data_IF_745502060984
#
_entry.id   IF_745502060984
#
_cell.length_a   1.000
_cell.length_b   1.000
_cell.length_c   1.000
_cell.angle_alpha   90.00
_cell.angle_beta   90.00
_cell.angle_gamma   90.00
#
_symmetry.space_group_name_H-M   'P 1'
#
loop_
_entity.id
_entity.type
_entity.pdbx_description
1 polymer ?
#
# COMPACT_ATOMS: atom_id res chain seq x y z
N UNK A 1 13.28 -29.85 27.43
CA UNK A 1 14.33 -29.73 28.21
C UNK A 1 15.67 -30.06 27.60
N UNK A 2 15.72 -30.57 26.57
CA UNK A 2 17.06 -30.70 25.72
C UNK A 2 17.44 -28.93 25.83
N UNK A 3 16.80 -27.96 25.24
CA UNK A 3 16.81 -26.10 25.55
C UNK A 3 17.57 -25.98 26.28
N UNK A 4 16.26 -26.48 27.77
CA UNK A 4 16.56 -25.94 29.11
C UNK A 4 18.11 -25.99 29.32
N UNK A 5 18.79 -27.46 29.48
CA UNK A 5 19.58 -28.07 30.07
C UNK A 5 21.01 -27.04 28.98
N UNK A 6 20.54 -27.08 27.56
CA UNK A 6 21.50 -26.25 27.31
C UNK A 6 21.71 -24.57 27.13
N UNK A 7 20.72 -23.76 27.04
CA UNK A 7 20.65 -23.24 26.94
C UNK A 7 20.15 -21.95 27.90
N UNK A 8 19.74 -22.79 29.17
CA UNK A 8 19.04 -22.44 30.49
C UNK A 8 17.56 -22.21 30.44
N UNK A 9 17.49 -21.33 31.93
CA UNK A 9 16.16 -21.66 32.55
C UNK A 9 15.22 -20.85 31.51
N UNK A 10 15.60 -19.96 30.53
CA UNK A 10 15.04 -18.95 29.65
C UNK A 10 14.29 -20.30 28.72
N UNK A 11 14.54 -21.26 28.67
CA UNK A 11 14.03 -22.39 27.63
C UNK A 11 12.87 -23.23 28.18
N UNK A 12 12.46 -22.84 29.75
CA UNK A 12 11.82 -23.52 30.36
C UNK A 12 9.70 -23.85 30.10
N UNK A 13 9.18 -25.08 29.49
CA UNK A 13 8.30 -25.34 29.20
C UNK A 13 7.27 -24.59 29.52
N UNK A 14 6.22 -23.93 29.16
CA UNK A 14 5.25 -23.51 29.92
C UNK A 14 4.23 -24.51 30.71
N UNK A 15 3.87 -24.09 32.23
CA UNK A 15 3.27 -24.83 32.85
C UNK A 15 2.04 -25.65 32.20
N UNK A 16 1.45 -25.12 31.09
CA UNK A 16 0.39 -25.71 30.86
C UNK A 16 0.67 -26.83 29.53
N UNK A 17 1.56 -26.41 28.86
CA UNK A 17 2.32 -27.54 27.90
C UNK A 17 3.26 -28.79 28.67
N UNK A 18 3.92 -28.63 30.01
CA UNK A 18 4.07 -29.59 30.54
C UNK A 18 2.88 -30.65 31.60
N UNK A 19 1.69 -29.94 31.78
CA UNK A 19 0.70 -30.67 32.00
C UNK A 19 -0.07 -31.51 30.77
N UNK A 20 -0.43 -30.70 29.49
CA UNK A 20 -0.43 -31.69 28.31
C UNK A 20 0.61 -32.90 28.36
N UNK A 21 1.76 -32.63 28.27
CA UNK A 21 2.68 -33.59 28.41
C UNK A 21 2.26 -34.48 29.30
N UNK A 22 2.46 -34.34 30.46
CA UNK A 22 2.09 -35.25 31.30
C UNK A 22 0.89 -36.01 31.03
N UNK A 23 -0.41 -35.85 30.63
CA UNK A 23 -1.21 -36.03 30.23
C UNK A 23 -1.63 -36.69 29.31
N UNK A 24 0.06 -37.17 28.44
CA UNK A 24 -0.26 -37.89 27.10
C UNK A 24 -1.02 -37.15 25.50
N UNK A 25 -1.06 -35.66 26.13
CA UNK A 25 -2.28 -34.77 25.13
C UNK A 25 -1.02 -34.69 24.22
N UNK A 26 -0.58 -35.07 23.05
CA UNK A 26 0.16 -34.81 21.87
C UNK A 26 -0.28 -34.10 20.73
N UNK A 27 -1.56 -33.53 20.93
CA UNK A 27 -2.21 -32.51 20.02
C UNK A 27 -2.88 -33.95 19.17
N UNK A 28 -3.14 -33.95 17.57
CA UNK A 28 -3.64 -34.79 16.50
C UNK A 28 -3.61 -36.33 16.58
N UNK A 29 -2.37 -36.39 17.45
CA UNK A 29 -2.05 -37.64 17.00
C UNK A 29 -2.77 -38.75 18.06
N UNK A 30 -2.81 -38.32 19.34
CA UNK A 30 -3.25 -38.76 20.37
C UNK A 30 -5.00 -38.38 20.61
N UNK A 31 -5.32 -37.52 19.58
CA UNK A 31 -6.46 -37.12 19.60
C UNK A 31 -6.99 -36.07 20.62
N UNK A 32 -6.40 -35.48 21.27
CA UNK A 32 -5.92 -34.08 22.51
C UNK A 32 -4.63 -33.75 22.29
N UNK A 33 -4.60 -31.99 22.46
CA UNK A 33 -3.78 -31.32 22.80
C UNK A 33 -4.20 -30.13 23.51
N UNK A 34 -3.68 -28.80 22.94
CA UNK A 34 -4.66 -27.85 22.85
C UNK A 34 -5.84 -27.43 22.33
N UNK A 35 -6.23 -28.60 21.75
CA UNK A 35 -7.22 -28.49 20.40
C UNK A 35 -7.98 -30.03 21.13
N UNK A 36 -9.52 -30.73 20.88
CA UNK A 36 -10.05 -31.95 20.87
C UNK A 36 -10.06 -32.25 18.97
N UNK A 37 -9.62 -33.23 19.23
CA UNK A 37 -9.14 -33.76 17.90
C UNK A 37 -10.66 -34.87 17.75
N UNK A 38 -11.10 -35.18 18.90
CA UNK A 38 -11.40 -36.45 19.16
C UNK A 38 -12.98 -36.81 17.91
N UNK A 39 -13.80 -35.64 17.43
CA UNK A 39 -14.35 -35.63 16.32
C UNK A 39 -14.16 -35.17 14.82
N UNK A 40 -12.87 -35.29 14.89
CA UNK A 40 -12.56 -35.04 13.32
C UNK A 40 -11.96 -33.56 12.79
N UNK A 41 -12.66 -32.80 13.66
CA UNK A 41 -12.90 -31.52 13.43
C UNK A 41 -12.32 -30.31 14.87
N UNK A 42 -11.52 -29.42 14.70
CA UNK A 42 -11.48 -28.56 15.25
C UNK A 42 -12.10 -27.95 16.14
N UNK A 43 -12.54 -27.84 17.29
CA UNK A 43 -13.32 -26.75 18.03
C UNK A 43 -13.19 -25.50 17.32
N UNK A 44 -14.07 -24.97 17.10
CA UNK A 44 -14.14 -23.56 16.42
C UNK A 44 -13.96 -22.57 17.52
N UNK A 45 -12.46 -21.58 17.27
CA UNK A 45 -12.14 -20.71 18.05
C UNK A 45 -13.71 -19.79 17.84
N UNK A 46 -14.29 -19.33 18.72
CA UNK A 46 -15.33 -18.25 18.52
C UNK A 46 -14.29 -16.63 17.99
N UNK A 47 -15.04 -16.33 16.70
CA UNK A 47 -14.30 -15.27 16.41
C UNK A 47 -14.21 -14.04 17.10
N UNK A 48 -14.63 -13.91 18.22
CA UNK A 48 -14.10 -12.79 19.32
C UNK A 48 -13.23 -13.57 20.56
N UNK A 49 -12.87 -14.33 20.56
CA UNK A 49 -12.35 -14.69 21.78
C UNK A 49 -10.81 -14.17 21.91
N UNK A 50 -10.37 -13.39 20.41
CA UNK A 50 -9.20 -13.19 21.07
C UNK A 50 -9.06 -11.49 20.88
N UNK A 51 -10.11 -10.73 20.62
CA UNK A 51 -10.70 -9.75 20.81
C UNK A 51 -9.83 -8.63 21.36
N UNK A 52 -9.96 -8.90 22.77
CA UNK A 52 -9.21 -8.85 24.02
C UNK A 52 -7.25 -9.11 24.31
N UNK A 53 -7.09 -9.71 23.51
CA UNK A 53 -5.85 -10.27 23.44
C UNK A 53 -4.99 -9.52 22.82
N UNK A 54 -3.86 -8.74 23.86
CA UNK A 54 -2.58 -8.13 23.65
C UNK A 54 -1.57 -8.70 22.80
N UNK A 55 -1.50 -8.84 21.30
CA UNK A 55 -0.59 -9.35 20.40
C UNK A 55 1.21 -8.51 20.78
N UNK A 56 1.04 -7.86 21.38
CA UNK A 56 2.35 -7.30 22.04
C UNK A 56 3.13 -8.28 22.86
N UNK A 57 2.00 -9.28 24.07
CA UNK A 57 2.66 -9.97 24.53
C UNK A 57 3.38 -11.10 24.30
N UNK A 58 2.82 -11.55 22.35
CA UNK A 58 3.85 -12.76 21.61
C UNK A 58 4.68 -12.23 20.66
N UNK A 59 4.81 -10.51 20.38
CA UNK A 59 5.65 -10.40 19.36
C UNK A 59 6.76 -9.40 20.24
N UNK A 60 6.48 -8.94 21.28
CA UNK A 60 8.18 -8.54 22.21
C UNK A 60 8.58 -9.37 22.69
N UNK A 61 8.16 -10.54 23.27
CA UNK A 61 9.39 -11.42 23.42
C UNK A 61 10.16 -12.47 22.53
N UNK A 62 8.97 -12.34 21.37
CA UNK A 62 9.84 -12.66 19.86
C UNK A 62 11.14 -11.95 19.40
N UNK A 63 10.74 -10.74 19.46
CA UNK A 63 11.88 -10.05 18.72
C UNK A 63 12.78 -9.75 20.00
N UNK A 64 12.62 -9.33 21.24
CA UNK A 64 13.97 -9.78 22.18
C UNK A 64 15.05 -10.87 22.09
N UNK A 65 14.03 -11.62 21.17
CA UNK A 65 15.22 -12.98 21.02
C UNK A 65 15.92 -13.13 19.84
N UNK A 66 15.54 -11.94 18.80
CA UNK A 66 15.32 -12.18 17.56
C UNK A 66 16.72 -10.97 17.80
N UNK A 67 16.64 -9.97 18.40
CA UNK A 67 17.90 -9.18 18.99
C UNK A 67 18.68 -10.03 19.82
N UNK A 68 18.58 -11.07 20.54
CA UNK A 68 19.41 -11.44 21.08
C UNK A 68 20.47 -12.47 20.00
N UNK A 69 20.14 -12.93 18.95
CA UNK A 69 20.30 -13.52 17.82
C UNK A 69 21.41 -12.66 16.88
N UNK A 70 20.70 -11.36 16.88
CA UNK A 70 21.65 -10.33 16.11
C UNK A 70 22.52 -9.98 17.14
N UNK A 71 22.71 -9.62 18.27
CA UNK A 71 23.51 -9.18 19.51
C UNK A 71 24.88 -10.49 19.09
N UNK A 72 25.00 -11.49 19.13
CA UNK A 72 25.51 -12.45 18.75
C UNK A 72 26.15 -12.99 17.40
N UNK A 73 25.96 -12.69 16.78
CA UNK A 73 26.43 -12.05 15.32
C UNK A 73 25.84 -14.07 14.67
N UNK A 74 24.96 -14.27 15.29
CA UNK A 74 24.09 -15.65 14.56
C UNK A 74 23.75 -15.46 13.47
N UNK A 75 23.22 -14.23 13.26
CA UNK A 75 22.29 -14.20 11.96
C UNK A 75 21.57 -12.59 11.90
N UNK A 76 21.27 -12.23 10.64
CA UNK A 76 20.78 -10.75 10.21
C UNK A 76 19.21 -10.33 10.35
N UNK A 77 19.04 -9.21 10.13
CA UNK A 77 16.97 -8.94 10.60
C UNK A 77 16.84 -9.52 9.69
N UNK A 78 17.27 -9.59 8.20
CA UNK A 78 16.87 -10.06 6.72
C UNK A 78 16.71 -11.27 6.90
N UNK A 79 17.89 -12.13 7.52
CA UNK A 79 17.30 -13.62 7.73
C UNK A 79 16.83 -13.80 8.69
N UNK A 80 16.37 -13.51 9.45
CA UNK A 80 15.23 -13.51 10.59
C UNK A 80 13.94 -13.51 10.19
N UNK A 81 13.67 -12.26 9.61
CA UNK A 81 12.63 -11.84 8.79
C UNK A 81 12.00 -12.92 7.67
N UNK A 82 13.22 -13.48 6.97
CA UNK A 82 13.10 -14.40 5.85
C UNK A 82 12.66 -15.66 6.10
N UNK A 83 12.84 -16.11 7.60
CA UNK A 83 12.40 -17.30 7.99
C UNK A 83 11.53 -17.43 8.62
N UNK A 84 10.79 -16.02 9.45
CA UNK A 84 9.64 -16.20 9.68
C UNK A 84 8.82 -15.84 8.97
N UNK A 85 9.04 -15.64 7.88
CA UNK A 85 7.88 -15.25 6.69
C UNK A 85 7.51 -17.11 6.10
N UNK A 86 8.74 -17.80 5.76
CA UNK A 86 8.62 -18.48 4.68
C UNK A 86 8.86 -20.01 5.86
N UNK A 87 9.08 -20.20 7.12
CA UNK A 87 8.90 -20.69 8.19
C UNK A 87 7.72 -21.03 8.79
N UNK A 88 7.61 -19.90 9.44
CA UNK A 88 6.21 -19.74 10.58
C UNK A 88 4.97 -19.34 9.59
N UNK A 89 5.24 -18.88 8.53
CA UNK A 89 4.16 -18.04 7.69
C UNK A 89 3.22 -17.14 8.28
N UNK A 90 4.23 -16.18 8.48
CA UNK A 90 4.00 -14.89 8.55
C UNK A 90 3.64 -14.37 8.07
N UNK A 91 2.50 -13.24 8.12
CA UNK A 91 2.41 -12.09 7.02
C UNK A 91 3.26 -11.21 7.09
N UNK A 92 4.16 -10.90 7.77
CA UNK A 92 5.58 -9.88 7.39
C UNK A 92 6.43 -10.44 8.57
N UNK A 93 7.61 -9.67 8.09
CA UNK A 93 8.91 -10.20 8.99
C UNK A 93 8.98 -9.52 10.54
N UNK A 94 9.27 -10.70 11.29
CA UNK A 94 9.12 -10.13 12.47
C UNK A 94 9.84 -8.58 12.93
N UNK A 95 10.76 -8.50 12.58
CA UNK A 95 11.36 -7.12 12.93
C UNK A 95 11.35 -6.24 11.70
N UNK A 96 10.78 -6.14 10.99
CA UNK A 96 9.83 -5.19 10.52
C UNK A 96 8.68 -4.99 10.77
N UNK A 97 8.04 -5.89 11.48
CA UNK A 97 6.46 -6.07 12.61
C UNK A 97 7.03 -4.80 13.39
N UNK A 98 7.85 -5.19 13.93
CA UNK A 98 8.49 -4.42 15.19
C UNK A 98 8.69 -2.96 14.80
N UNK A 99 9.30 -2.62 13.58
CA UNK A 99 9.71 -1.09 13.21
C UNK A 99 8.57 -0.53 13.36
N UNK A 100 7.70 -1.26 12.68
CA UNK A 100 6.35 -0.42 12.32
C UNK A 100 5.53 -0.32 14.14
N UNK A 101 5.20 -1.22 14.65
CA UNK A 101 4.80 -1.16 16.28
C UNK A 101 5.83 -0.03 16.55
N UNK A 102 7.19 0.13 17.22
CA UNK A 102 7.53 1.85 17.64
C UNK A 102 8.53 0.39 18.61
N UNK A 103 10.37 0.68 18.40
CA UNK A 103 11.22 -0.37 19.23
C UNK A 103 10.42 0.05 20.93
N UNK A 104 10.48 1.38 21.15
CA UNK A 104 10.43 2.27 21.98
C UNK A 104 9.19 0.95 23.10
N UNK A 105 7.68 0.92 22.37
CA UNK A 105 6.20 0.20 22.81
C UNK A 105 6.74 -1.27 22.52
N UNK A 106 7.86 -1.78 22.05
CA UNK A 106 8.50 -3.21 22.26
C UNK A 106 8.79 -3.35 23.47
N UNK A 107 9.68 -2.86 23.76
CA UNK A 107 10.83 -2.36 25.23
C UNK A 107 9.96 -1.92 26.44
N UNK A 108 8.93 -1.01 26.60
CA UNK A 108 7.93 -0.71 27.55
C UNK A 108 6.93 -1.99 27.62
N UNK A 109 6.49 -2.65 26.45
CA UNK A 109 5.68 -3.95 26.73
C UNK A 109 7.06 -5.21 27.48
N UNK A 110 8.07 -5.03 27.20
CA UNK A 110 9.11 -6.28 27.64
C UNK A 110 9.25 -6.06 28.94
N UNK A 111 9.39 -4.48 29.42
CA UNK A 111 9.44 -4.14 30.92
C UNK A 111 8.41 -4.10 31.96
N UNK A 112 7.10 -4.26 31.38
CA UNK A 112 5.84 -4.38 31.70
C UNK A 112 5.65 -5.72 31.83
N UNK A 113 5.94 -6.89 31.13
CA UNK A 113 6.20 -8.66 31.52
C UNK A 113 7.11 -8.96 32.24
N UNK A 114 8.07 -7.77 32.60
CA UNK A 114 9.55 -8.22 33.18
C UNK A 114 9.23 -7.97 34.89
N UNK A 115 9.06 -6.73 35.07
CA UNK A 115 8.26 -6.57 36.01
C UNK A 115 6.78 -7.70 36.88
N UNK A 116 6.01 -7.76 35.83
CA UNK A 116 5.26 -8.69 36.46
C UNK A 116 5.18 -10.29 36.68
N UNK A 117 6.25 -10.40 35.52
CA UNK A 117 6.62 -12.10 35.84
C UNK A 117 7.96 -12.62 36.38
N UNK A 118 8.26 -11.82 36.71
CA UNK A 118 10.49 -11.70 36.64
C UNK A 118 11.04 -12.47 36.09
N UNK A 119 10.57 -13.07 34.67
CA UNK A 119 11.30 -14.20 33.99
C UNK A 119 12.39 -13.79 32.96
N UNK A 120 13.91 -13.96 33.36
CA UNK A 120 15.14 -13.06 31.85
C UNK A 120 14.64 -13.25 30.44
N UNK A 121 13.71 -13.99 30.13
CA UNK A 121 12.92 -13.90 29.07
C UNK A 121 12.16 -12.62 28.45
N UNK A 122 11.75 -11.57 29.52
CA UNK A 122 11.42 -10.73 29.38
C UNK A 122 11.93 -8.95 29.59
N UNK A 123 13.45 -9.83 30.33
CA UNK A 123 13.77 -8.67 30.52
C UNK A 123 14.64 -8.19 28.80
N UNK A 124 14.30 -6.45 28.49
CA UNK A 124 14.56 -5.89 27.11
C UNK A 124 16.34 -6.21 26.95
N UNK A 125 16.90 -7.12 25.89
CA UNK A 125 17.60 -6.84 25.43
C UNK A 125 18.58 -5.28 25.25
N UNK A 126 19.85 -5.66 25.60
CA UNK A 126 20.51 -4.27 25.46
C UNK A 126 20.96 -3.57 23.69
N UNK A 127 20.29 -4.22 23.17
CA UNK A 127 20.55 -3.40 21.74
C UNK A 127 19.17 -2.94 21.20
N UNK A 128 17.80 -3.56 21.89
CA UNK A 128 16.66 -2.68 21.87
C UNK A 128 16.80 -1.62 22.81
N UNK A 129 17.57 -1.41 23.62
CA UNK A 129 17.61 -0.50 24.75
C UNK A 129 18.31 0.59 24.38
N UNK A 130 19.33 -0.39 23.32
CA UNK A 130 20.19 1.00 22.66
C UNK A 130 19.72 1.35 21.46
N UNK A 131 18.81 1.02 20.72
CA UNK A 131 18.39 1.66 19.58
C UNK A 131 17.28 2.44 20.34
N UNK A 132 16.53 2.43 21.14
CA UNK A 132 15.64 3.49 22.08
C UNK A 132 16.58 4.50 22.03
N UNK A 133 17.30 4.64 23.06
CA UNK A 133 18.52 5.74 23.29
C UNK A 133 19.12 6.02 22.06
N UNK A 134 19.15 5.98 20.83
CA UNK A 134 19.86 6.56 19.77
C UNK A 134 18.37 7.02 19.01
N UNK A 135 17.16 6.89 19.54
CA UNK A 135 16.18 7.36 18.51
C UNK A 135 15.67 6.65 17.46
N UNK A 136 16.27 5.04 17.26
CA UNK A 136 16.05 4.32 16.52
C UNK A 136 14.46 3.62 16.45
N UNK A 137 13.65 4.40 16.10
CA UNK A 137 12.29 3.64 17.06
C UNK A 137 11.94 3.19 15.55
N UNK A 138 12.23 2.86 14.40
CA UNK A 138 11.86 2.30 13.92
C UNK A 138 11.11 3.20 12.83
N UNK A 139 10.18 2.52 11.37
CA UNK A 139 9.24 3.39 10.51
C UNK A 139 9.33 5.09 11.24
N UNK A 140 8.84 4.86 12.09
CA UNK A 140 8.40 6.98 12.72
C UNK A 140 9.42 7.67 12.79
N UNK A 141 10.54 6.93 13.05
CA UNK A 141 11.81 7.83 13.47
C UNK A 141 12.59 7.53 11.90
N UNK A 142 12.08 6.78 11.10
CA UNK A 142 13.17 6.59 9.71
C UNK A 142 13.90 5.40 9.79
N UNK A 143 14.32 4.94 10.88
CA UNK A 143 15.34 3.86 11.52
C UNK A 143 15.52 3.29 12.24
N UNK A 144 15.41 1.91 12.21
CA UNK A 144 15.46 0.98 13.58
C UNK A 144 16.11 -0.18 13.04
N UNK A 145 15.57 -1.32 13.12
CA UNK A 145 16.45 -2.58 12.59
C UNK A 145 17.04 -2.31 11.23
N UNK A 146 15.96 -1.84 10.38
CA UNK A 146 16.03 -1.01 8.97
C UNK A 146 15.90 0.24 9.01
N UNK A 147 16.34 1.00 8.01
CA UNK A 147 16.51 2.20 7.40
C UNK A 147 15.32 2.48 6.42
N UNK A 148 14.47 3.18 6.83
CA UNK A 148 13.40 3.38 6.30
C UNK A 148 13.36 4.69 5.29
N UNK A 149 15.04 5.56 4.73
CA UNK A 149 15.41 6.88 4.34
C UNK A 149 14.32 7.61 4.98
N UNK A 150 14.43 8.92 4.32
CA UNK A 150 13.30 10.16 5.06
C UNK A 150 12.27 9.79 4.77
N UNK A 151 11.12 8.74 5.26
CA UNK A 151 9.48 8.59 4.25
C UNK A 151 9.19 7.74 5.66
N UNK A 152 8.19 8.22 6.01
CA UNK A 152 7.24 7.54 6.83
C UNK A 152 6.60 6.38 6.15
N UNK A 153 7.34 6.01 4.46
CA UNK A 153 7.22 4.60 4.12
C UNK A 153 7.71 3.80 3.62
N UNK A 154 7.76 2.54 3.03
CA UNK A 154 8.58 1.52 3.20
C UNK A 154 8.78 1.49 1.13
N UNK A 155 7.23 1.51 -0.02
CA UNK A 155 7.52 1.17 -0.96
C UNK A 155 6.82 3.04 -1.45
N UNK A 156 6.74 3.96 -0.66
CA UNK A 156 6.94 5.42 -1.39
C UNK A 156 6.87 6.35 -0.45
N UNK A 157 7.57 7.58 -1.55
CA UNK A 157 8.43 8.72 -1.46
C UNK A 157 6.94 9.62 -1.60
N UNK A 158 7.01 10.27 -0.81
CA UNK A 158 6.16 11.94 -1.01
C UNK A 158 7.28 13.07 -1.29
N UNK A 159 7.05 13.70 -2.07
CA UNK A 159 7.70 14.62 -2.08
C UNK A 159 6.61 16.26 -2.50
N UNK A 160 6.72 17.19 -2.04
CA UNK A 160 6.07 18.20 -2.42
C UNK A 160 6.99 19.43 -3.03
N UNK A 161 6.87 19.76 -4.06
CA UNK A 161 7.45 20.45 -5.06
C UNK A 161 6.22 21.37 -5.37
N UNK A 162 6.75 22.94 -5.11
CA UNK A 162 5.85 24.18 -4.98
C UNK A 162 4.43 23.54 -4.62
N UNK A 163 3.33 23.70 -5.51
CA UNK A 163 2.07 23.16 -5.08
C UNK A 163 1.40 22.19 -5.93
N UNK A 164 2.75 20.91 -6.11
CA UNK A 164 2.21 19.76 -6.36
C UNK A 164 2.62 18.70 -5.69
N UNK A 165 2.12 17.42 -5.21
CA UNK A 165 2.53 16.88 -3.81
C UNK A 165 2.65 15.66 -5.15
N UNK A 166 3.79 14.59 -4.90
CA UNK A 166 4.70 13.51 -5.82
C UNK A 166 4.57 12.04 -5.19
N UNK A 167 3.99 11.27 -5.76
CA UNK A 167 4.32 9.95 -5.00
C UNK A 167 4.91 9.10 -6.12
N UNK A 168 6.00 9.27 -5.21
CA UNK A 168 6.48 7.82 -6.18
C UNK A 168 7.03 6.56 -5.33
N UNK A 169 6.13 5.38 -6.18
CA UNK A 169 6.16 3.91 -5.89
C UNK A 169 7.86 3.81 -5.96
N UNK A 170 8.25 3.41 -4.80
CA UNK A 170 9.60 3.01 -5.08
C UNK A 170 9.42 1.86 -4.05
N UNK A 171 9.69 0.70 -5.34
CA UNK A 171 10.09 -0.75 -4.84
C UNK A 171 10.49 -1.45 -6.51
N UNK A 172 11.67 -0.56 -6.91
CA UNK A 172 12.38 -0.89 -8.38
C UNK A 172 13.09 -2.33 -8.25
N UNK A 173 13.51 -2.60 -7.30
CA UNK A 173 13.36 -4.28 -7.57
C UNK A 173 13.01 -5.34 -7.62
N UNK A 174 11.79 -4.95 -7.41
CA UNK A 174 10.84 -5.94 -8.07
C UNK A 174 9.10 -4.75 -8.95
N UNK A 175 10.42 -4.20 -9.57
CA UNK A 175 9.71 -3.09 -10.81
C UNK A 175 8.00 -2.33 -10.18
N UNK A 176 8.55 -2.25 -9.19
CA UNK A 176 7.29 -1.35 -8.29
C UNK A 176 5.93 -2.11 -8.67
N UNK A 177 6.19 -3.25 -7.81
CA UNK A 177 4.91 -4.11 -7.80
C UNK A 177 4.46 -4.20 -6.60
N UNK A 178 2.57 -3.95 -6.70
CA UNK A 178 1.89 -3.53 -5.25
C UNK A 178 1.57 -4.89 -4.69
N UNK A 179 2.04 -4.44 -3.34
CA UNK A 179 1.04 -5.51 -2.32
C UNK A 179 0.05 -4.80 -1.18
N UNK A 180 -0.49 -5.59 -0.36
CA UNK A 180 -1.29 -4.91 0.65
C UNK A 180 -0.33 -3.63 1.38
N UNK A 181 0.93 -3.52 1.46
CA UNK A 181 1.24 -2.72 2.20
C UNK A 181 1.48 -1.38 1.23
N UNK A 182 1.83 -1.66 0.09
CA UNK A 182 2.49 -0.60 -0.70
C UNK A 182 0.86 0.27 -0.92
N UNK A 183 -0.55 -0.65 -0.94
CA UNK A 183 -1.68 0.46 -1.86
C UNK A 183 -1.80 0.67 -0.38
N UNK A 184 -1.80 0.34 1.23
CA UNK A 184 -2.25 1.15 1.89
C UNK A 184 -1.19 2.44 2.23
N UNK A 185 0.08 2.29 1.82
CA UNK A 185 0.72 3.53 1.96
C UNK A 185 0.50 4.78 0.72
N UNK A 186 0.21 4.26 -0.31
CA UNK A 186 -0.28 4.98 -1.11
C UNK A 186 -1.52 5.63 -0.90
N UNK A 187 -2.78 4.66 0.14
CA UNK A 187 -3.63 5.50 0.83
C UNK A 187 -3.58 6.65 1.90
N UNK A 188 -2.49 6.17 2.71
CA UNK A 188 -1.92 6.93 3.78
C UNK A 188 -1.10 8.26 3.30
N UNK A 189 -1.00 8.50 2.14
CA UNK A 189 -0.09 9.33 1.12
C UNK A 189 -0.64 10.57 0.55
N UNK A 190 -2.04 9.63 0.44
CA UNK A 190 -2.86 10.36 -0.02
C UNK A 190 -3.70 11.10 0.86
N UNK A 191 -3.93 11.31 1.55
CA UNK A 191 -4.56 11.13 3.00
C UNK A 191 -3.83 12.45 3.60
N UNK A 192 -2.25 12.53 3.52
CA UNK A 192 -1.64 13.45 4.22
C UNK A 192 -1.42 14.63 3.18
N UNK A 193 -1.01 14.58 1.85
CA UNK A 193 -1.79 15.26 0.45
C UNK A 193 -2.34 15.86 0.35
N UNK A 194 -4.06 15.10 1.06
CA UNK A 194 -5.53 16.04 0.61
C UNK A 194 -5.58 16.97 2.24
N UNK A 195 -4.61 16.87 3.15
CA UNK A 195 -4.99 17.43 4.00
C UNK A 195 -4.01 18.95 3.86
N UNK A 196 -2.64 19.12 3.47
CA UNK A 196 -2.06 20.29 2.83
C UNK A 196 -2.32 20.76 1.81
N UNK A 197 -3.17 22.35 2.17
CA UNK A 197 -3.40 23.65 1.39
C UNK A 197 -2.89 23.78 0.92
N UNK A 198 -1.32 23.75 0.20
CA UNK A 198 -0.59 24.40 -0.56
C UNK A 198 -0.38 22.94 -1.40
N UNK A 199 -0.91 22.24 -1.33
CA UNK A 199 -0.88 21.29 -2.46
C UNK A 199 -1.99 21.14 -3.86
N UNK A 200 -2.28 21.30 -4.73
CA UNK A 200 -3.41 21.57 -5.54
C UNK A 200 -3.41 20.60 -6.81
N UNK A 201 -2.42 19.69 -6.74
CA UNK A 201 -2.18 18.52 -7.37
C UNK A 201 -1.74 17.42 -7.09
N UNK A 202 -1.49 16.08 -7.98
CA UNK A 202 -0.42 14.89 -7.16
C UNK A 202 -0.22 14.25 -8.78
N UNK A 203 0.86 14.30 -8.40
CA UNK A 203 1.68 13.23 -9.24
C UNK A 203 2.48 12.13 -9.22
N UNK A 204 1.73 10.92 -9.75
CA UNK A 204 2.17 9.92 -9.52
C UNK A 204 3.26 8.92 -10.21
N UNK A 205 4.24 8.75 -10.09
CA UNK A 205 5.45 7.85 -10.81
C UNK A 205 5.96 7.05 -10.54
N UNK A 206 7.30 5.97 -11.19
CA UNK A 206 7.69 4.95 -10.74
C UNK A 206 9.28 5.78 -10.47
N UNK A 207 9.92 5.12 -9.51
CA UNK A 207 11.39 5.58 -9.47
C UNK A 207 11.89 3.94 -9.75
N UNK A 208 13.07 4.33 -10.97
CA UNK A 208 13.50 3.58 -11.81
C UNK A 208 13.24 3.52 -13.40
N UNK A 209 12.85 2.24 -13.50
CA UNK A 209 12.98 1.50 -14.90
C UNK A 209 11.41 1.97 -15.42
N UNK A 210 10.82 1.60 -14.40
CA UNK A 210 9.12 1.25 -14.21
C UNK A 210 8.57 1.83 -13.59
N UNK A 211 7.28 2.02 -14.38
CA UNK A 211 5.95 2.63 -13.39
C UNK A 211 5.89 2.07 -12.56
N UNK A 212 5.09 1.32 -12.91
CA UNK A 212 4.60 0.01 -11.88
C UNK A 212 4.28 -1.11 -12.82
N UNK A 213 4.64 -2.62 -11.98
CA UNK A 213 4.77 -4.02 -13.32
C UNK A 213 3.01 -4.43 -12.14
N UNK A 214 2.31 -4.23 -11.66
CA UNK A 214 0.79 -4.55 -11.29
C UNK A 214 1.14 -5.14 -9.93
N UNK A 215 0.17 -5.75 -9.52
CA UNK A 215 -0.10 -6.66 -8.37
C UNK A 215 0.89 -7.56 -8.25
N UNK A 216 1.85 -7.75 -6.95
CA UNK A 216 2.77 -8.68 -6.36
C UNK A 216 1.94 -10.62 -6.40
N UNK A 217 2.61 -10.94 -7.84
CA UNK A 217 1.74 -12.03 -7.79
C UNK A 217 2.56 -13.15 -6.71
N UNK A 218 3.19 -13.29 -5.98
CA UNK A 218 3.68 -14.03 -4.75
C UNK A 218 2.06 -14.20 -3.81
N UNK A 219 0.96 -13.24 -4.20
CA UNK A 219 -0.21 -13.91 -3.29
C UNK A 219 -0.85 -15.08 -4.58
N UNK A 220 -1.14 -14.94 -5.43
CA UNK A 220 -1.87 -16.04 -6.14
C UNK A 220 -0.71 -17.43 -5.57
N UNK A 221 0.65 -17.13 -5.88
CA UNK A 221 1.34 -18.67 -5.58
C UNK A 221 0.70 -19.32 -4.02
N UNK A 222 0.45 -17.91 -3.35
CA UNK A 222 0.38 -18.63 -1.77
C UNK A 222 -0.74 -20.30 -1.80
N UNK A 223 -1.84 -19.70 -3.14
CA UNK A 223 -2.78 -21.31 -2.95
C UNK A 223 -4.06 -20.64 -2.21
N UNK A 224 -4.11 -19.39 -1.50
CA UNK A 224 -5.28 -18.65 -0.71
C UNK A 224 -6.53 -17.33 -1.26
N UNK A 225 -7.25 -18.04 -2.06
CA UNK A 225 -8.29 -17.52 -2.53
C UNK A 225 -8.59 -15.79 -1.65
N UNK A 226 -8.63 -16.36 -0.56
CA UNK A 226 -9.27 -15.24 0.57
C UNK A 226 -8.39 -14.06 -0.06
N UNK A 227 -6.67 -14.21 0.41
CA UNK A 227 -5.66 -13.11 0.20
C UNK A 227 -5.91 -12.29 -1.33
N UNK A 228 -6.31 -13.26 -2.31
CA UNK A 228 -6.21 -12.48 -3.71
C UNK A 228 -7.47 -11.59 -3.49
N UNK A 229 -8.88 -12.60 -2.73
CA UNK A 229 -10.14 -11.47 -2.84
C UNK A 229 -9.43 -10.18 -1.78
N UNK A 230 -8.79 -10.28 -1.15
CA UNK A 230 -8.23 -9.34 -0.06
C UNK A 230 -7.78 -8.07 -0.71
N UNK A 231 -6.60 -9.04 -1.60
CA UNK A 231 -5.98 -8.01 -2.19
C UNK A 231 -6.75 -7.00 -3.59
N UNK A 232 -7.74 -7.79 -4.58
CA UNK A 232 -8.44 -7.16 -5.24
C UNK A 232 -9.52 -5.62 -4.13
N UNK A 233 -9.85 -6.19 -3.09
CA UNK A 233 -10.81 -5.11 -2.65
C UNK A 233 -9.88 -3.97 -2.57
N UNK A 234 -8.63 -4.04 -1.69
CA UNK A 234 -7.89 -2.92 -1.54
C UNK A 234 -7.14 -1.98 -2.30
N UNK A 235 -7.31 -2.93 -3.59
CA UNK A 235 -6.85 -2.68 -4.90
C UNK A 235 -8.18 -1.20 -5.42
N UNK A 236 -9.27 -2.36 -5.75
CA UNK A 236 -10.41 -1.42 -5.94
C UNK A 236 -10.72 -0.30 -4.63
N UNK A 237 -10.20 -0.49 -3.39
CA UNK A 237 -10.45 0.91 -2.63
C UNK A 237 -9.62 1.97 -3.27
N UNK A 238 -8.60 1.51 -3.17
CA UNK A 238 -7.23 2.66 -3.42
C UNK A 238 -7.38 3.38 -4.48
N UNK A 239 -8.17 2.17 -6.10
CA UNK A 239 -7.84 2.99 -6.75
C UNK A 239 -9.28 4.12 -7.30
N UNK A 240 -10.14 3.39 -6.23
CA UNK A 240 -11.99 4.40 -6.10
C UNK A 240 -11.77 5.91 -5.77
N UNK A 241 -10.61 5.65 -4.53
CA UNK A 241 -10.03 6.97 -3.86
C UNK A 241 -9.54 7.88 -4.68
N UNK A 242 -8.62 7.48 -5.50
CA UNK A 242 -8.08 8.16 -6.47
C UNK A 242 -9.11 9.26 -7.69
N UNK A 243 -9.89 8.01 -7.92
CA UNK A 243 -10.90 8.59 -8.91
C UNK A 243 -11.62 9.87 -8.30
N UNK A 244 -11.95 9.31 -6.44
CA UNK A 244 -13.04 10.72 -5.98
C UNK A 244 -11.87 11.84 -5.35
N UNK A 245 -10.63 11.71 -5.33
CA UNK A 245 -9.79 12.52 -4.83
C UNK A 245 -9.97 13.89 -4.83
N UNK A 246 -9.88 15.09 -4.15
CA UNK A 246 -10.77 16.22 -4.39
C UNK A 246 -9.64 17.28 -5.31
N UNK A 247 -8.33 16.64 -5.25
CA UNK A 247 -7.47 17.31 -6.48
C UNK A 247 -7.38 16.50 -7.70
N UNK A 248 -6.78 16.56 -8.71
CA UNK A 248 -6.70 16.61 -9.95
C UNK A 248 -5.33 15.55 -9.38
N UNK A 249 -5.36 14.05 -9.64
CA UNK A 249 -4.27 13.19 -9.96
C UNK A 249 -3.92 12.44 -11.32
N UNK A 250 -2.83 13.09 -11.41
CA UNK A 250 -1.95 12.71 -12.90
C UNK A 250 -0.97 11.21 -12.60
N UNK A 251 -1.15 10.31 -13.35
CA UNK A 251 -0.09 9.59 -13.84
C UNK A 251 1.00 9.76 -14.92
N UNK A 252 2.08 10.02 -13.84
CA UNK A 252 3.59 10.08 -14.83
C UNK A 252 4.09 8.97 -15.03
N UNK A 253 3.59 8.61 -16.55
CA UNK A 253 3.87 7.04 -16.61
C UNK A 253 5.63 6.80 -17.48
N UNK A 254 6.53 6.64 -16.26
CA UNK A 254 8.44 7.24 -16.79
C UNK A 254 8.51 5.48 -17.77
N UNK A 255 7.80 4.51 -17.06
CA UNK A 255 8.08 3.29 -17.99
C UNK A 255 7.26 2.34 -17.91
N UNK A 256 7.40 1.01 -18.19
CA UNK A 256 6.29 0.54 -18.34
C UNK A 256 5.28 0.25 -17.22
N UNK A 257 3.97 -0.19 -17.51
CA UNK A 257 2.79 -0.25 -16.64
C UNK A 257 1.90 -1.14 -16.92
N UNK A 258 2.09 -2.55 -16.01
CA UNK A 258 1.38 -3.91 -16.79
C UNK A 258 0.48 -3.98 -15.34
N UNK A 259 -0.65 -4.92 -15.52
CA UNK A 259 -1.62 -5.30 -14.76
C UNK A 259 -2.27 -4.06 -13.90
N UNK A 260 -2.26 -4.46 -12.67
CA UNK A 260 -2.56 -3.51 -11.58
C UNK A 260 -1.63 -1.90 -11.44
N UNK A 261 -0.67 -1.74 -12.47
CA UNK A 261 -0.16 -0.59 -12.37
C UNK A 261 -0.59 0.20 -13.92
N UNK A 262 -1.32 -0.21 -14.96
CA UNK A 262 -1.99 0.12 -15.87
C UNK A 262 -3.02 0.78 -15.04
N UNK A 263 -3.54 -0.09 -14.16
CA UNK A 263 -5.42 -0.09 -13.77
C UNK A 263 -5.27 0.48 -12.62
N UNK A 264 -3.93 1.17 -12.06
CA UNK A 264 -3.83 2.57 -11.14
C UNK A 264 -3.42 3.99 -11.95
N UNK A 265 -2.74 3.56 -13.23
CA UNK A 265 -2.65 4.95 -14.12
C UNK A 265 -4.20 5.23 -14.72
N UNK A 266 -4.97 4.29 -14.89
CA UNK A 266 -6.10 4.72 -15.40
C UNK A 266 -7.17 4.67 -14.41
N UNK A 267 -6.83 5.02 -13.23
CA UNK A 267 -7.48 5.45 -11.76
C UNK A 267 -7.45 6.61 -11.91
N UNK A 268 -6.29 7.18 -11.86
CA UNK A 268 -6.12 8.53 -12.57
C UNK A 268 -6.97 9.63 -12.98
N UNK A 269 -6.70 11.02 -12.73
CA UNK A 269 -7.46 11.52 -13.92
C UNK A 269 -6.67 11.95 -15.45
N UNK A 270 -5.59 12.27 -15.22
CA UNK A 270 -4.24 12.76 -16.26
C UNK A 270 -3.66 11.15 -16.41
N UNK A 271 -3.30 10.99 -17.55
CA UNK A 271 -2.28 10.49 -17.92
C UNK A 271 -0.84 11.52 -19.00
N UNK A 272 0.21 11.29 -18.69
CA UNK A 272 1.33 11.49 -19.31
C UNK A 272 2.11 10.45 -19.44
N UNK A 273 3.01 10.33 -20.70
CA UNK A 273 3.90 9.48 -21.01
C UNK A 273 5.51 9.10 -20.90
N UNK A 274 6.48 8.67 -20.68
CA UNK A 274 7.14 8.94 -21.44
C UNK A 274 7.90 8.07 -22.83
N UNK A 275 7.59 8.37 -24.06
CA UNK A 275 7.90 7.96 -25.64
C UNK A 275 8.84 6.27 -25.55
N UNK A 276 9.27 5.90 -24.21
CA UNK A 276 9.88 4.93 -24.25
C UNK A 276 9.29 3.58 -23.25
N UNK A 277 7.86 4.19 -22.78
CA UNK A 277 6.92 3.50 -22.11
C UNK A 277 6.03 2.53 -22.51
N UNK A 278 5.25 1.90 -22.15
CA UNK A 278 4.37 1.01 -22.69
C UNK A 278 2.59 0.44 -21.45
N UNK A 279 2.15 -0.22 -21.95
CA UNK A 279 0.94 -0.29 -21.22
C UNK A 279 0.20 -1.24 -21.48
N UNK A 280 -0.21 -2.26 -21.09
CA UNK A 280 -0.57 -3.27 -21.23
C UNK A 280 -1.41 -4.25 -19.64
N UNK A 281 -2.40 -5.19 -19.92
CA UNK A 281 -3.14 -5.81 -19.23
C UNK A 281 -2.95 -7.19 -19.25
N UNK A 282 -1.80 -8.07 -18.92
CA UNK A 282 -1.32 -9.26 -19.36
C UNK A 282 -1.63 -10.35 -18.82
N UNK A 283 -2.33 -10.23 -17.23
CA UNK A 283 -3.11 -11.11 -16.28
C UNK A 283 -3.60 -12.77 -17.48
N UNK A 284 -3.93 -12.86 -18.35
CA UNK A 284 -3.68 -14.13 -19.01
C UNK A 284 -2.85 -14.64 -19.48
N UNK A 285 -1.65 -13.92 -19.40
CA UNK A 285 -0.33 -14.84 -19.60
C UNK A 285 0.01 -16.19 -18.20
N UNK A 286 -0.56 -15.43 -17.13
CA UNK A 286 -0.76 -15.99 -15.99
C UNK A 286 -2.06 -16.50 -15.40
N UNK A 287 -2.63 -16.69 -16.94
CA UNK A 287 -3.93 -17.76 -16.31
C UNK A 287 -4.80 -16.98 -15.66
N UNK A 288 -5.04 -15.85 -15.23
CA UNK A 288 -5.82 -15.03 -14.33
C UNK A 288 -6.31 -13.89 -15.09
N UNK A 289 -7.32 -12.77 -14.41
CA UNK A 289 -7.88 -11.97 -15.20
C UNK A 289 -7.32 -11.02 -14.23
N UNK A 290 -7.66 -9.24 -14.80
CA UNK A 290 -7.90 -8.29 -14.47
C UNK A 290 -8.16 -8.32 -13.24
N UNK A 291 -8.11 -7.44 -11.91
CA UNK A 291 -8.72 -7.62 -10.78
C UNK A 291 -8.95 -6.18 -10.19
N UNK A 292 -8.71 -5.36 -10.13
CA UNK A 292 -8.66 -3.88 -10.04
C UNK A 292 -9.40 -2.81 -10.90
N UNK A 293 -9.96 -3.62 -11.85
CA UNK A 293 -10.86 -2.70 -12.44
C UNK A 293 -10.41 -1.96 -13.53
N UNK A 294 -9.55 -2.99 -14.33
CA UNK A 294 -8.80 -2.39 -15.73
C UNK A 294 -9.81 -2.84 -17.10
N UNK A 295 -10.90 -4.07 -16.81
CA UNK A 295 -11.84 -4.59 -17.70
C UNK A 295 -12.54 -3.32 -17.42
N UNK A 296 -13.05 -2.55 -16.84
CA UNK A 296 -13.87 -1.67 -16.63
C UNK A 296 -13.45 0.03 -17.00
N UNK A 297 -12.15 0.25 -16.52
CA UNK A 297 -11.94 1.75 -16.72
C UNK A 297 -11.94 1.72 -18.53
N UNK A 298 -10.58 0.80 -19.21
CA UNK A 298 -10.10 0.64 -20.21
C UNK A 298 -11.31 0.38 -21.30
N UNK A 299 -12.03 -0.28 -20.95
CA UNK A 299 -13.61 0.06 -21.60
C UNK A 299 -14.33 1.26 -21.77
N UNK A 300 -14.27 1.80 -20.87
CA UNK A 300 -14.81 3.31 -21.20
C UNK A 300 -13.84 4.42 -21.92
N UNK A 301 -12.88 4.20 -22.21
CA UNK A 301 -11.76 4.65 -22.95
C UNK A 301 -11.74 4.42 -24.23
N UNK A 302 -11.57 3.53 -24.13
CA UNK A 302 -11.60 2.63 -26.22
C UNK A 302 -12.18 2.05 -26.65
N UNK A 303 -13.21 1.32 -25.76
CA UNK A 303 -14.58 0.56 -25.85
C UNK A 303 -14.68 -0.61 -25.51
N UNK A 304 -15.51 -1.24 -25.82
CA UNK A 304 -15.57 -3.06 -25.49
C UNK A 304 -14.84 -4.21 -26.74
N UNK A 305 -14.68 -3.65 -28.00
CA UNK A 305 -14.06 -4.42 -28.83
C UNK A 305 -12.37 -3.94 -28.76
N UNK A 306 -12.12 -2.99 -28.76
CA UNK A 306 -10.42 -2.22 -28.74
C UNK A 306 -9.89 -2.80 -27.16
N UNK A 307 -10.69 -2.98 -26.17
CA UNK A 307 -10.64 -3.86 -24.85
C UNK A 307 -9.82 -5.60 -25.03
N UNK A 308 -11.15 -6.05 -25.62
CA UNK A 308 -10.88 -7.05 -26.28
C UNK A 308 -9.86 -7.20 -26.58
N UNK A 309 -9.39 -6.64 -28.07
CA UNK A 309 -8.43 -6.78 -28.72
C UNK A 309 -7.03 -6.60 -27.57
N UNK A 310 -7.24 -5.56 -27.06
CA UNK A 310 -5.94 -5.52 -26.80
C UNK A 310 -5.54 -6.56 -25.45
N UNK A 311 -6.48 -7.31 -24.97
CA UNK A 311 -6.40 -8.33 -23.60
C UNK A 311 -6.38 -9.42 -24.28
N UNK A 312 -7.25 -9.95 -25.14
CA UNK A 312 -7.32 -11.26 -25.53
C UNK A 312 -5.77 -11.42 -26.73
N UNK A 313 -5.19 -10.27 -27.55
CA UNK A 313 -4.38 -10.48 -28.08
C UNK A 313 -2.98 -9.97 -27.46
N UNK A 314 -2.80 -9.82 -25.78
CA UNK A 314 -2.25 -9.90 -25.15
C UNK A 314 -1.09 -8.58 -25.51
N UNK A 315 -1.91 -7.90 -26.15
CA UNK A 315 -1.03 -6.85 -26.38
C UNK A 315 -0.29 -5.03 -25.72
N UNK A 316 0.76 -5.34 -25.65
CA UNK A 316 1.46 -3.46 -25.10
C UNK A 316 0.88 -2.59 -25.86
N UNK A 317 0.64 -1.25 -25.76
CA UNK A 317 0.45 -0.23 -25.79
C UNK A 317 1.45 0.99 -25.53
N UNK A 318 1.74 0.95 -26.58
CA UNK A 318 3.32 1.93 -26.79
C UNK A 318 2.74 3.15 -27.11
N UNK A 319 3.68 4.39 -26.59
CA UNK A 319 3.59 5.76 -26.37
C UNK A 319 2.37 6.09 -27.15
N UNK A 320 2.88 5.79 -28.65
CA UNK A 320 1.92 7.10 -29.88
C UNK A 320 0.93 5.79 -30.23
N UNK A 321 0.14 4.90 -29.34
CA UNK A 321 -0.47 3.88 -29.70
C UNK A 321 -1.75 4.33 -28.43
N UNK A 322 -1.13 4.65 -27.70
CA UNK A 322 -1.57 5.18 -26.20
C UNK A 322 -2.12 6.80 -26.67
N UNK A 323 -1.33 7.87 -27.53
CA UNK A 323 -2.01 8.84 -27.69
C UNK A 323 -2.53 8.96 -28.95
N UNK A 324 -2.60 7.89 -29.81
CA UNK A 324 -4.13 8.09 -31.09
C UNK A 324 -5.16 7.04 -30.16
N UNK A 325 -5.11 6.43 -29.28
CA UNK A 325 -6.12 6.12 -28.67
C UNK A 325 -6.85 6.99 -27.66
N UNK A 326 -6.14 7.80 -26.86
CA UNK A 326 -6.92 8.56 -26.22
C UNK A 326 -6.18 8.69 -24.54
N UNK A 327 -5.58 7.31 -24.68
CA UNK A 327 -5.12 6.92 -23.00
C UNK A 327 -4.38 8.03 -22.38
N UNK A 328 -3.72 8.83 -23.37
CA UNK A 328 -2.65 9.80 -22.79
C UNK A 328 -2.79 10.95 -23.36
N UNK A 329 -2.84 11.98 -22.54
CA UNK A 329 -2.77 12.96 -22.54
C UNK A 329 -1.64 14.13 -23.58
N UNK A 330 -0.52 13.72 -23.41
CA UNK A 330 0.88 13.78 -23.67
C UNK A 330 2.11 13.08 -23.95
N UNK A 331 3.03 12.72 -24.56
CA UNK A 331 4.03 12.14 -24.61
C UNK A 331 5.25 12.65 -24.78
N UNK A 332 6.21 12.57 -23.81
CA UNK A 332 7.60 13.13 -23.71
C UNK A 332 8.65 12.50 -24.20
N UNK A 333 9.44 13.05 -24.58
CA UNK A 333 10.75 12.17 -24.57
C UNK A 333 11.80 11.78 -23.54
N UNK A 334 11.95 10.69 -23.47
CA UNK A 334 12.98 10.16 -21.88
C UNK A 334 13.47 10.58 -21.22
N UNK A 335 14.46 11.35 -21.83
CA UNK A 335 15.52 12.11 -21.27
C UNK A 335 14.57 13.48 -20.49
N UNK A 336 13.70 14.04 -20.79
CA UNK A 336 13.33 15.28 -20.33
C UNK A 336 11.68 14.98 -19.07
N UNK A 337 11.19 13.45 -19.69
CA UNK A 337 10.28 13.03 -18.95
C UNK A 337 9.56 13.74 -17.69
N UNK A 338 10.85 13.79 -16.82
CA UNK A 338 10.51 14.01 -15.57
C UNK A 338 10.32 15.35 -15.33
N UNK A 339 10.70 16.38 -15.54
CA UNK A 339 10.50 17.92 -15.76
C UNK A 339 9.35 17.60 -16.50
N UNK A 340 9.17 17.67 -17.99
CA UNK A 340 7.93 17.91 -18.72
C UNK A 340 7.03 17.21 -17.80
N UNK A 341 6.59 16.19 -17.27
CA UNK A 341 5.32 16.00 -16.31
C UNK A 341 4.79 16.46 -15.13
N UNK A 342 6.48 17.60 -14.10
CA UNK A 342 5.74 18.08 -13.67
C UNK A 342 5.15 19.50 -14.11
N UNK A 343 5.81 19.99 -15.19
CA UNK A 343 5.34 21.12 -15.70
C UNK A 343 3.45 21.36 -15.88
N UNK A 344 3.22 19.92 -16.74
CA UNK A 344 2.34 19.49 -16.81
C UNK A 344 1.33 19.22 -15.55
N UNK A 345 2.01 18.64 -14.62
CA UNK A 345 0.80 18.82 -13.26
C UNK A 345 0.64 20.45 -12.94
N UNK A 346 1.59 21.05 -13.18
CA UNK A 346 1.83 22.38 -12.32
C UNK A 346 0.25 23.47 -13.18
N UNK A 347 0.76 23.18 -14.21
CA UNK A 347 -0.38 23.81 -15.61
C UNK A 347 -1.87 23.11 -14.72
N UNK A 348 -1.96 22.01 -14.33
CA UNK A 348 -3.32 21.29 -13.86
C UNK A 348 -3.72 21.93 -12.44
N UNK A 349 -2.39 22.31 -11.51
CA UNK A 349 -2.30 22.66 -10.40
C UNK A 349 -2.97 24.27 -10.22
N UNK A 350 -2.81 25.07 -11.04
CA UNK A 350 -3.15 26.34 -11.30
C UNK A 350 -4.38 26.51 -11.36
N UNK A 351 -5.64 25.64 -11.93
CA UNK A 351 -6.86 25.15 -11.70
C UNK A 351 -7.72 25.68 -10.81
N UNK A 352 -9.17 26.29 -10.59
CA UNK A 352 -9.68 26.67 -8.97
C UNK A 352 -9.77 24.75 -8.55
N UNK A 353 -9.58 25.09 -7.32
CA UNK A 353 -9.58 24.08 -6.34
C UNK A 353 -10.96 23.42 -6.19
N UNK A 354 -12.07 24.10 -6.20
CA UNK A 354 -13.36 23.73 -5.80
C UNK A 354 -14.20 23.48 -6.96
N UNK A 355 -13.71 24.00 -7.82
CA UNK A 355 -14.28 23.60 -9.11
C UNK A 355 -13.93 22.74 -9.81
N UNK A 356 -12.66 22.00 -9.62
CA UNK A 356 -12.04 20.68 -9.97
C UNK A 356 -12.21 19.85 -9.21
N UNK A 357 -12.88 19.95 -7.80
CA UNK A 357 -12.90 18.62 -7.25
C UNK A 357 -14.67 18.51 -7.45
N UNK A 358 -15.58 19.88 -7.31
CA UNK A 358 -17.18 19.17 -7.92
C UNK A 358 -16.91 18.54 -9.48
N UNK A 359 -16.40 19.32 -10.43
CA UNK A 359 -16.32 18.77 -11.44
C UNK A 359 -15.69 17.02 -11.91
N UNK A 360 -14.64 16.71 -11.05
CA UNK A 360 -14.68 15.00 -10.66
C UNK A 360 -15.38 14.36 -10.54
N UNK A 361 -16.39 15.20 -9.22
CA UNK A 361 -17.10 14.44 -8.34
C UNK A 361 -18.09 14.23 -9.24
N UNK A 362 -19.09 15.02 -10.13
CA UNK A 362 -19.89 14.72 -11.18
C UNK A 362 -19.68 14.31 -12.14
N UNK A 363 -18.47 13.66 -12.52
CA UNK A 363 -18.13 12.98 -13.43
C UNK A 363 -18.22 11.39 -12.95
N UNK A 364 -17.13 11.50 -12.14
CA UNK A 364 -16.94 9.93 -11.19
C UNK A 364 -18.61 9.52 -10.89
N UNK A 365 -19.79 10.39 -10.51
CA UNK A 365 -20.64 9.43 -9.79
C UNK A 365 -21.72 9.76 -11.37
N UNK A 366 -21.70 10.59 -11.79
CA UNK A 366 -22.97 10.48 -13.39
C UNK A 366 -22.30 9.85 -14.45
N UNK A 367 -21.49 9.79 -14.81
CA UNK A 367 -21.10 8.76 -15.94
C UNK A 367 -21.41 7.74 -16.35
N UNK A 368 -21.44 6.93 -15.16
CA UNK A 368 -21.94 5.55 -14.89
C UNK A 368 -23.49 5.40 -14.88
N UNK A 369 -24.13 5.92 -14.28
CA UNK A 369 -25.97 6.12 -14.24
C UNK A 369 -26.73 6.44 -15.60
N UNK A 370 -27.92 6.53 -15.30
CA UNK A 370 -28.73 6.92 -16.43
C UNK A 370 -28.08 8.52 -17.33
N UNK A 371 -28.30 9.17 -18.89
CA UNK A 371 -27.76 10.08 -18.85
C UNK A 371 -28.45 11.25 -17.40
N UNK A 372 -29.93 11.05 -17.41
CA UNK A 372 -31.01 11.82 -16.72
C UNK A 372 -30.12 11.73 -15.52
N UNK A 373 -29.90 10.94 -14.52
CA UNK A 373 -29.04 10.86 -13.33
C UNK A 373 -27.74 11.36 -13.18
N UNK A 374 -27.13 11.63 -14.00
CA UNK A 374 -25.64 12.28 -15.01
C UNK A 374 -25.99 13.91 -14.77
N UNK A 375 -27.29 14.17 -15.41
CA UNK A 375 -27.37 15.61 -15.82
C UNK A 375 -28.05 16.29 -14.12
N UNK A 376 -28.94 15.50 -13.42
CA UNK A 376 -29.13 15.99 -11.97
C UNK A 376 -28.43 16.05 -11.37
N UNK A 377 -27.11 15.39 -11.41
CA UNK A 377 -25.96 15.64 -10.01
C UNK A 377 -25.14 16.44 -10.66
N UNK A 378 -24.98 17.44 -12.36
CA UNK A 378 -24.27 18.13 -12.75
C UNK A 378 -25.01 19.49 -12.21
N UNK A 379 -26.20 19.69 -12.38
CA UNK A 379 -26.75 20.59 -12.22
C UNK A 379 -27.05 20.86 -10.56
N UNK A 380 -26.95 19.44 -9.78
CA UNK A 380 -26.68 19.82 -8.71
C UNK A 380 -25.07 20.48 -7.71
N UNK A 381 -23.96 19.75 -8.09
CA UNK A 381 -22.57 20.10 -8.41
C UNK A 381 -22.74 21.82 -8.67
N UNK A 382 -23.14 22.05 -9.72
CA UNK A 382 -23.10 23.61 -10.40
C UNK A 382 -23.95 24.48 -9.74
N UNK A 383 -24.80 24.12 -8.92
CA UNK A 383 -25.47 24.96 -7.79
C UNK A 383 -24.44 25.24 -6.78
N UNK A 384 -23.94 24.20 -5.98
CA UNK A 384 -23.10 23.76 -5.14
C UNK A 384 -21.99 25.22 -4.90
N UNK A 385 -21.51 25.17 -6.07
CA UNK A 385 -20.40 25.80 -6.55
C UNK A 385 -20.88 27.33 -6.26
N UNK A 386 -21.61 28.11 -7.33
CA UNK A 386 -22.44 28.80 -7.37
C UNK A 386 -21.56 30.26 -6.68
N UNK A 387 -22.40 30.27 -5.37
CA UNK A 387 -21.75 31.17 -4.69
C UNK A 387 -20.69 31.45 -4.07
N UNK A 388 -19.24 30.29 -4.39
CA UNK A 388 -18.41 30.25 -3.88
C UNK A 388 -17.18 31.92 -4.81
N UNK A 389 -16.67 32.01 -3.74
CA UNK A 389 -15.09 32.72 -4.03
C UNK A 389 -14.66 33.11 -5.42
N UNK A 390 -14.57 31.29 -5.40
CA UNK A 390 -13.57 31.30 -6.89
C UNK A 390 -14.02 31.58 -8.29
N UNK A 391 -16.27 31.45 -7.92
CA UNK A 391 -16.60 31.57 -9.08
C UNK A 391 -16.74 33.34 -9.21
N UNK A 392 -16.99 33.95 -8.08
CA UNK A 392 -16.50 35.81 -7.75
C UNK A 392 -15.31 35.72 -8.88
N UNK A 393 -14.09 35.34 -7.92
CA UNK A 393 -12.90 35.85 -9.02
C UNK A 393 -13.00 35.49 -10.60
N UNK A 394 -13.20 34.21 -10.94
CA UNK A 394 -13.09 34.04 -11.79
C UNK A 394 -14.13 34.70 -12.86
N UNK A 395 -15.35 35.57 -12.77
CA UNK A 395 -16.21 35.75 -13.42
C UNK A 395 -15.90 37.72 -13.66
N UNK A 396 -15.46 37.95 -12.13
CA UNK A 396 -14.35 39.16 -12.32
C UNK A 396 -13.30 39.18 -13.36
N UNK A 397 -11.94 38.50 -12.89
CA UNK A 397 -11.02 38.36 -14.10
C UNK A 397 -11.52 37.95 -15.67
N UNK A 398 -13.00 37.51 -16.00
CA UNK A 398 -13.64 37.36 -16.98
C UNK A 398 -13.85 38.84 -17.37
N UNK A 399 -14.58 39.86 -17.02
CA UNK A 399 -14.80 41.05 -17.07
C UNK A 399 -14.00 42.12 -17.22
N UNK A 400 -13.25 41.88 -16.41
CA UNK A 400 -11.78 42.70 -16.56
C UNK A 400 -10.57 42.36 -17.70
N UNK A 401 -10.49 41.21 -18.14
CA UNK A 401 -9.54 40.66 -18.66
C UNK A 401 -8.67 41.05 -18.02
N UNK A 402 -8.16 39.96 -17.17
CA UNK A 402 -7.09 39.79 -16.96
C UNK A 402 -6.96 38.03 -16.30
N UNK A 403 -5.82 37.28 -15.88
CA UNK A 403 -5.73 36.01 -15.44
C UNK A 403 -6.22 36.47 -14.08
N UNK A 404 -7.00 35.22 -13.46
CA UNK A 404 -7.52 34.66 -12.58
C UNK A 404 -6.56 34.21 -11.39
N UNK A 405 -6.97 34.73 -10.13
CA UNK A 405 -6.34 34.47 -8.89
C UNK A 405 -6.93 33.41 -8.45
N UNK A 406 -7.24 31.90 -8.05
CA UNK A 406 -7.30 31.41 -7.42
C UNK A 406 -6.96 30.60 -6.56
#
# INVERSE_FOLDING_TARGET
>A
EYFRKTLGETYRPAPLFERLYKAGHYGKKTGRGFYDWSGGKTNEVPFRAGAKFDVLRLIAPAVNEAAWLIEKGITTAEEIDLAVLNGLNYPRGLLRMADDIGIDRIVAKLEELYKKYGEERYKPNPVLQQMVKENRLGRKTGKGFYEYGRGKYEFVIVEKRENVGIIYLNRPRRANALNLTFLKEIDDALSMLEEDAEVRAIMITGVGRNFCAGADISIFASGRPELVVESSQAGHKVLRRIELYPKPVIAAINGPALGGGFELALACDLRVMSDKAFMGLPELNLGITPGWGGTQRLAYLVGVGRLKDIILLRRNIDAKQALELGLVSEVYPSAEFMEKAFEFAKRVAELPPLAVRYFKKAVALGVMPSLETGCFIESTVSGDISPSEEVAEGIQAFMYKRKPQF
#
